data_IF_364560264715
#
_entry.id   IF_364560264715
#
_cell.length_a   1.000
_cell.length_b   1.000
_cell.length_c   1.000
_cell.angle_alpha   90.00
_cell.angle_beta   90.00
_cell.angle_gamma   90.00
#
_symmetry.space_group_name_H-M   'P 1'
#
loop_
_entity.id
_entity.type
_entity.pdbx_description
1 polymer ?
#
# COMPACT_ATOMS: atom_id res chain seq x y z
N UNK A 1 -17.99 27.02 -0.78
CA UNK A 1 -17.53 25.63 -0.01
C UNK A 1 -16.12 24.71 -0.88
N UNK A 2 -15.00 25.49 -0.50
CA UNK A 2 -13.69 24.68 -1.65
C UNK A 2 -13.45 23.00 -0.89
N UNK A 3 -13.37 22.17 -1.83
CA UNK A 3 -13.75 21.04 -2.18
C UNK A 3 -12.20 20.53 -1.23
N UNK A 4 -11.30 21.12 -2.08
CA UNK A 4 -9.66 21.01 -1.62
C UNK A 4 -9.46 20.78 -0.46
N UNK A 5 -10.15 22.10 0.61
CA UNK A 5 -9.86 21.95 1.93
C UNK A 5 -10.58 21.16 2.64
N UNK A 6 -11.71 20.81 2.29
CA UNK A 6 -11.64 19.22 2.93
C UNK A 6 -11.27 17.81 3.07
N UNK A 7 -10.67 18.09 1.37
CA UNK A 7 -9.65 17.07 1.49
C UNK A 7 -8.50 17.09 2.11
N UNK A 8 -7.96 18.24 2.04
CA UNK A 8 -6.70 18.21 3.23
C UNK A 8 -7.06 17.98 4.85
N UNK A 9 -8.41 18.36 5.42
CA UNK A 9 -9.30 17.86 6.55
C UNK A 9 -8.96 16.52 6.47
N UNK A 10 -9.54 15.61 5.86
CA UNK A 10 -10.00 14.20 5.53
C UNK A 10 -8.67 13.94 5.80
N UNK A 11 -7.13 13.95 4.46
CA UNK A 11 -6.30 13.91 4.56
C UNK A 11 -5.50 13.64 6.11
N UNK A 12 -5.69 14.69 6.78
CA UNK A 12 -4.73 15.01 7.78
C UNK A 12 -5.21 14.10 9.14
N UNK A 13 -7.02 13.92 9.16
CA UNK A 13 -7.43 13.68 9.58
C UNK A 13 -6.77 12.06 9.53
N UNK A 14 -6.71 11.46 9.00
CA UNK A 14 -5.83 9.99 8.59
C UNK A 14 -4.45 9.63 8.81
N UNK A 15 -3.81 11.14 8.51
CA UNK A 15 -2.09 10.67 9.00
C UNK A 15 -2.11 10.97 10.08
N UNK A 16 -3.17 11.21 11.15
CA UNK A 16 -3.05 10.82 12.75
C UNK A 16 -3.68 9.79 13.15
N UNK A 17 -4.21 8.79 12.36
CA UNK A 17 -4.38 7.33 12.71
C UNK A 17 -3.44 6.54 13.37
N UNK A 18 -3.72 5.44 13.92
CA UNK A 18 -2.24 5.09 14.45
C UNK A 18 -1.84 4.27 13.09
N UNK A 19 -2.91 3.56 12.36
CA UNK A 19 -2.58 3.08 10.75
C UNK A 19 -2.17 3.60 10.39
N UNK A 20 -2.13 4.58 10.02
CA UNK A 20 -0.89 5.63 8.58
C UNK A 20 0.22 5.56 9.70
N UNK A 21 0.28 6.09 10.76
CA UNK A 21 1.63 6.39 11.82
C UNK A 21 2.29 5.22 11.80
N UNK A 22 1.68 4.09 11.73
CA UNK A 22 2.41 2.73 12.20
C UNK A 22 3.28 1.93 10.44
N UNK A 23 2.06 2.24 9.73
CA UNK A 23 2.74 1.94 8.36
C UNK A 23 4.24 3.22 7.74
N UNK A 24 3.87 4.17 8.04
CA UNK A 24 4.62 5.32 7.69
C UNK A 24 5.96 5.21 8.72
N UNK A 25 6.14 4.79 9.84
CA UNK A 25 7.03 4.25 10.51
C UNK A 25 8.33 3.71 9.92
N UNK A 26 7.21 2.37 9.37
CA UNK A 26 7.79 1.00 9.05
C UNK A 26 8.46 1.25 7.57
N UNK A 27 7.98 2.03 6.88
CA UNK A 27 8.18 2.27 5.61
C UNK A 27 9.23 3.26 5.41
N UNK A 28 9.56 4.40 6.77
CA UNK A 28 10.82 5.01 7.26
C UNK A 28 12.05 4.16 7.46
N UNK A 29 11.72 2.72 8.21
CA UNK A 29 12.31 2.36 8.70
C UNK A 29 13.00 1.09 7.91
N UNK A 30 12.36 0.55 7.20
CA UNK A 30 12.70 0.04 4.90
C UNK A 30 13.10 0.67 4.41
N UNK A 31 13.49 1.90 4.23
CA UNK A 31 13.89 2.77 3.32
C UNK A 31 15.30 3.66 4.00
N UNK A 32 15.82 3.47 5.39
CA UNK A 32 17.35 3.56 5.79
C UNK A 32 18.06 2.27 4.93
N UNK A 33 17.93 1.57 4.55
CA UNK A 33 18.12 0.42 3.62
C UNK A 33 18.21 0.64 2.15
N UNK A 34 19.03 1.29 1.95
CA UNK A 34 19.16 1.68 0.58
C UNK A 34 18.64 0.37 -0.70
N UNK A 35 19.39 -0.53 -0.15
CA UNK A 35 19.26 -1.68 -0.72
C UNK A 35 17.70 -2.52 -0.82
N UNK A 36 17.54 -2.35 0.44
CA UNK A 36 16.11 -2.88 0.16
C UNK A 36 14.99 -1.96 -0.26
N UNK A 37 15.30 -1.06 -0.06
CA UNK A 37 14.13 0.28 -0.71
C UNK A 37 14.53 -0.05 -2.28
N UNK A 38 15.79 0.07 -2.96
CA UNK A 38 15.75 -0.27 -4.35
C UNK A 38 15.16 -1.55 -4.86
N UNK A 39 15.00 -2.67 -4.41
CA UNK A 39 14.62 -4.00 -4.55
C UNK A 39 12.90 -4.01 -4.50
N UNK A 40 12.47 -2.57 -3.81
CA UNK A 40 10.96 -2.99 -3.54
C UNK A 40 10.46 -2.08 -4.64
N UNK A 41 11.12 -0.71 -5.12
CA UNK A 41 10.66 0.23 -6.12
C UNK A 41 10.93 -0.83 -7.35
N UNK A 42 11.98 -1.81 -7.46
CA UNK A 42 12.28 -2.85 -8.60
C UNK A 42 11.06 -3.57 -8.75
N UNK A 43 10.32 -4.39 -7.55
CA UNK A 43 9.10 -4.93 -7.33
C UNK A 43 7.88 -3.92 -7.79
N UNK A 44 7.77 -2.73 -7.62
CA UNK A 44 6.66 -2.33 -7.08
C UNK A 44 6.22 -1.99 -9.27
N UNK A 45 7.67 -1.33 -9.83
CA UNK A 45 7.64 -1.48 -11.23
C UNK A 45 7.38 -2.49 -11.94
N UNK A 46 7.89 -3.55 -11.34
CA UNK A 46 7.89 -4.70 -12.23
C UNK A 46 6.26 -5.36 -12.51
N UNK A 47 5.37 -4.95 -11.44
CA UNK A 47 3.98 -5.33 -10.68
C UNK A 47 3.51 -4.50 -11.60
N UNK A 48 4.06 -2.84 -11.47
CA UNK A 48 2.73 -2.21 -12.33
C UNK A 48 2.54 -2.36 -13.88
N UNK A 49 3.79 -2.47 -14.30
CA UNK A 49 3.77 -2.84 -15.95
C UNK A 49 3.19 -4.32 -15.98
N UNK A 50 3.40 -5.52 -15.32
CA UNK A 50 2.56 -6.37 -15.67
C UNK A 50 0.76 -6.27 -15.83
N UNK A 51 0.55 -5.18 -14.82
CA UNK A 51 -0.60 -4.72 -14.98
C UNK A 51 -1.05 -3.95 -16.22
N UNK A 52 0.02 -3.29 -16.60
CA UNK A 52 -0.06 -1.95 -18.10
C UNK A 52 -0.35 -2.84 -19.05
N UNK A 53 0.24 -3.88 -19.05
CA UNK A 53 0.63 -4.58 -20.37
C UNK A 53 -0.23 -5.91 -20.71
N UNK A 54 -1.33 -6.62 -19.32
CA UNK A 54 -1.51 -7.69 -19.92
C UNK A 54 -2.81 -8.07 -19.08
N UNK A 55 -3.92 -9.04 -19.86
CA UNK A 55 -5.13 -9.04 -19.06
C UNK A 55 -5.54 -9.66 -17.77
N UNK A 56 -6.14 -9.57 -16.94
CA UNK A 56 -6.33 -9.72 -15.68
C UNK A 56 -6.31 -11.14 -15.09
N UNK A 57 -6.11 -11.99 -16.15
CA UNK A 57 -6.20 -13.70 -15.86
C UNK A 57 -4.69 -13.50 -16.00
N UNK A 58 -4.14 -12.96 -17.07
CA UNK A 58 -2.79 -13.16 -17.18
C UNK A 58 -1.53 -12.49 -16.35
N UNK A 59 -2.15 -11.57 -15.95
CA UNK A 59 -1.43 -10.12 -14.90
C UNK A 59 -1.53 -11.26 -13.45
N UNK A 60 -2.61 -11.59 -13.16
CA UNK A 60 -2.30 -12.50 -12.05
C UNK A 60 -1.68 -13.39 -11.90
N UNK A 61 -1.65 -14.57 -13.03
CA UNK A 61 -0.42 -15.64 -12.81
C UNK A 61 1.09 -14.87 -13.00
N UNK A 62 1.40 -14.20 -13.51
CA UNK A 62 2.45 -13.24 -13.69
C UNK A 62 2.74 -12.97 -12.36
N UNK A 63 1.80 -12.23 -11.69
CA UNK A 63 2.36 -11.79 -10.06
C UNK A 63 2.46 -12.66 -9.37
N UNK A 64 1.58 -13.87 -9.16
CA UNK A 64 2.03 -14.69 -8.26
C UNK A 64 3.45 -15.41 -9.06
N UNK A 65 4.13 -15.43 -9.86
CA UNK A 65 4.83 -15.66 -10.17
C UNK A 65 5.97 -14.79 -9.61
N UNK A 66 6.01 -13.68 -9.97
CA UNK A 66 6.35 -12.20 -9.36
C UNK A 66 6.99 -12.34 -7.89
N UNK A 67 5.51 -12.79 -7.44
CA UNK A 67 5.77 -12.92 -5.93
C UNK A 67 6.53 -14.34 -5.49
N UNK A 68 6.51 -15.13 -5.73
CA UNK A 68 7.55 -16.01 -5.63
C UNK A 68 8.96 -15.78 -6.02
N UNK A 69 9.69 -15.34 -6.89
CA UNK A 69 10.71 -14.52 -7.09
C UNK A 69 11.15 -13.94 -6.02
N UNK A 70 10.33 -13.26 -5.51
CA UNK A 70 10.31 -12.22 -3.89
C UNK A 70 10.06 -12.46 -2.83
N UNK A 71 9.91 -14.15 -2.69
CA UNK A 71 9.62 -14.33 -1.08
C UNK A 71 10.72 -14.38 -0.35
N UNK A 72 11.81 -14.57 -0.99
CA UNK A 72 12.75 -14.39 0.11
C UNK A 72 13.01 -12.75 0.82
N UNK A 73 12.90 -12.13 0.36
CA UNK A 73 12.88 -10.29 0.26
C UNK A 73 11.52 -10.27 1.07
N UNK A 74 10.73 -10.47 0.92
CA UNK A 74 9.13 -10.38 1.65
C UNK A 74 9.39 -10.27 3.35
N UNK A 75 10.27 -12.31 3.38
CA UNK A 75 10.14 -12.50 4.69
C UNK A 75 11.48 -11.80 5.62
N UNK A 76 12.04 -11.03 5.14
CA UNK A 76 12.99 -9.65 5.64
C UNK A 76 12.13 -9.18 6.70
N UNK A 77 12.77 -9.15 8.25
CA UNK A 77 11.71 -8.73 8.61
C UNK A 77 10.99 -6.93 8.50
N UNK A 78 12.06 -6.06 8.15
CA UNK A 78 11.57 -4.51 7.75
C UNK A 78 11.00 -4.47 6.56
N UNK A 79 10.90 -5.50 5.84
CA UNK A 79 10.04 -5.44 4.77
C UNK A 79 8.40 -6.36 5.39
N UNK A 80 8.46 -7.13 5.86
CA UNK A 80 7.99 -8.16 6.22
C UNK A 80 6.44 -7.32 7.06
N UNK A 81 7.25 -6.35 8.45
CA UNK A 81 6.97 -5.61 9.00
C UNK A 81 6.02 -4.05 8.13
N UNK A 82 6.90 -3.74 7.12
CA UNK A 82 6.13 -3.10 6.26
C UNK A 82 4.54 -3.10 5.66
N UNK A 83 4.72 -4.47 5.03
CA UNK A 83 3.59 -4.98 4.47
C UNK A 83 2.29 -5.44 5.03
N UNK A 84 2.94 -5.68 6.30
CA UNK A 84 2.12 -6.19 7.42
C UNK A 84 1.37 -4.79 7.62
N UNK A 85 1.63 -3.82 7.85
CA UNK A 85 1.25 -1.89 8.50
C UNK A 85 0.41 -1.83 7.17
N UNK A 86 1.21 -1.94 5.84
CA UNK A 86 0.45 -1.16 4.73
C UNK A 86 -0.99 -2.43 4.45
N UNK A 87 -1.30 -3.32 5.10
CA UNK A 87 -2.19 -4.06 4.97
C UNK A 87 -3.21 -3.45 5.83
N UNK A 88 -2.80 -3.16 6.69
CA UNK A 88 -3.91 -2.89 8.13
C UNK A 88 -4.44 -1.11 7.97
N UNK A 89 -3.56 -0.44 6.96
CA UNK A 89 -4.01 0.77 6.60
C UNK A 89 -4.47 0.68 5.37
N UNK A 90 -4.70 -0.16 4.73
CA UNK A 90 -5.62 -0.45 3.42
C UNK A 90 -6.89 -1.18 4.13
N UNK A 91 -6.87 -1.98 5.30
CA UNK A 91 -8.46 -2.76 5.17
C UNK A 91 -9.39 -1.16 6.29
N UNK A 92 -8.00 -0.28 6.92
CA UNK A 92 -8.85 1.27 7.66
C UNK A 92 -9.46 1.31 6.25
N UNK A 93 -8.69 2.06 5.44
CA UNK A 93 -9.09 2.80 4.31
C UNK A 93 -10.35 1.79 3.77
N UNK A 94 -10.31 1.07 3.25
CA UNK A 94 -11.61 0.37 3.20
C UNK A 94 -12.70 0.43 3.46
N UNK A 95 -12.83 0.47 4.90
CA UNK A 95 -13.57 0.35 5.80
C UNK A 95 -14.24 2.29 5.93
N UNK A 96 -13.17 3.05 5.74
CA UNK A 96 -13.98 4.17 5.21
C UNK A 96 -14.51 4.48 4.09
N UNK A 97 -14.22 4.35 3.28
CA UNK A 97 -14.71 4.16 1.99
C UNK A 97 -16.36 3.44 2.34
N UNK A 98 -16.61 2.29 2.64
CA UNK A 98 -17.97 1.84 3.05
C UNK A 98 -18.61 2.24 4.12
N UNK A 99 -17.90 3.09 5.01
CA UNK A 99 -18.93 4.45 5.81
C UNK A 99 -19.05 5.38 5.11
N UNK A 100 -18.18 6.05 4.45
CA UNK A 100 -18.73 7.09 3.20
C UNK A 100 -19.94 6.77 2.64
N UNK A 101 -19.54 5.32 2.04
CA UNK A 101 -20.91 5.20 0.64
C UNK A 101 -21.96 4.66 1.20
N UNK A 102 -21.94 4.29 2.84
CA UNK A 102 -23.37 4.16 3.69
C UNK A 102 -23.97 5.60 4.01
N UNK A 103 -23.47 6.60 4.15
CA UNK A 103 -23.85 7.68 4.53
C UNK A 103 -24.37 8.23 3.27
N UNK A 104 -23.73 8.31 2.04
CA UNK A 104 -24.50 8.46 0.87
C UNK A 104 -25.54 7.63 0.89
N UNK A 105 -26.20 6.75 1.01
CA UNK A 105 -27.15 6.28 0.70
C UNK A 105 -28.50 6.37 1.76
N UNK A 106 -27.99 6.97 2.51
CA UNK A 106 -28.86 7.35 3.34
C UNK A 106 -30.08 8.06 2.98
#
# INVERSE_FOLDING_TARGET
MDINNKVKEFANFIKNTNEFKDMNKSKINLEKNRNLKKQLDTYINKKNTIYSNYRMEDASKKIMQLNKEYSDFFNLPSVSNYIKHTKQFNSMMENLYKSIEKELLK
#
